data_IF_172394362705
#
_entry.id   IF_172394362705
#
_cell.length_a   1.000
_cell.length_b   1.000
_cell.length_c   1.000
_cell.angle_alpha   90.00
_cell.angle_beta   90.00
_cell.angle_gamma   90.00
#
_symmetry.space_group_name_H-M   'P 1'
#
loop_
_entity.id
_entity.type
_entity.pdbx_description
1 polymer ?
#
# COMPACT_ATOMS: atom_id res chain seq x y z
N UNK A 1 -11.35 -17.29 -3.78
CA UNK A 1 -10.22 -16.21 -3.07
C UNK A 1 -8.88 -16.47 -3.82
N UNK A 2 -8.63 -15.35 -4.51
CA UNK A 2 -7.60 -15.20 -5.48
C UNK A 2 -6.12 -15.20 -4.48
N UNK A 3 -5.86 -16.14 -4.72
CA UNK A 3 -4.02 -15.68 -3.57
C UNK A 3 -3.23 -14.59 -4.85
N UNK A 4 -2.98 -13.54 -4.42
CA UNK A 4 -1.77 -13.05 -4.67
C UNK A 4 -0.42 -12.91 -4.00
N UNK A 5 0.53 -13.04 -4.86
CA UNK A 5 2.07 -12.80 -4.08
C UNK A 5 2.27 -11.78 -3.95
N UNK A 6 3.41 -11.38 -2.45
CA UNK A 6 3.75 -10.78 -1.84
C UNK A 6 5.51 -10.99 -1.52
N UNK A 7 6.13 -10.15 -1.96
CA UNK A 7 7.73 -10.39 -2.20
C UNK A 7 8.16 -8.97 -1.23
N UNK A 8 8.61 -9.90 0.63
CA UNK A 8 8.60 -9.13 1.79
C UNK A 8 10.36 -9.07 1.96
N UNK A 9 11.07 -9.56 0.99
CA UNK A 9 12.58 -9.04 0.82
C UNK A 9 12.91 -7.55 1.19
N UNK A 10 12.77 -6.59 1.25
CA UNK A 10 12.58 -5.35 1.13
C UNK A 10 11.24 -4.76 1.33
N UNK A 11 10.84 -3.99 2.72
CA UNK A 11 9.69 -3.05 3.27
C UNK A 11 10.02 -1.33 3.04
N UNK A 12 9.45 -0.32 2.25
CA UNK A 12 10.02 0.72 2.86
C UNK A 12 8.34 1.40 2.80
N UNK A 13 8.26 2.46 3.96
CA UNK A 13 7.87 2.69 4.69
C UNK A 13 8.08 4.46 4.41
N UNK A 14 6.71 4.98 3.99
CA UNK A 14 6.95 6.81 3.75
C UNK A 14 5.65 7.27 4.19
N UNK A 15 5.92 7.60 5.47
CA UNK A 15 4.30 8.58 5.47
C UNK A 15 4.84 10.45 5.24
N UNK A 16 3.63 10.93 4.62
CA UNK A 16 3.34 12.18 3.72
C UNK A 16 2.51 12.47 4.62
N UNK A 17 3.10 13.60 6.18
CA UNK A 17 2.44 14.75 6.81
C UNK A 17 1.23 15.28 6.35
N UNK A 18 2.21 16.07 5.19
CA UNK A 18 1.06 16.70 4.74
C UNK A 18 -0.22 16.72 4.47
N UNK A 19 -0.15 15.28 3.48
CA UNK A 19 -1.24 14.29 2.61
C UNK A 19 -1.99 13.60 3.95
N UNK A 20 -1.40 13.68 4.74
CA UNK A 20 -1.86 12.36 5.84
C UNK A 20 -1.67 10.69 5.62
N UNK A 21 -1.14 10.69 4.26
CA UNK A 21 -0.77 9.69 3.47
C UNK A 21 0.06 8.33 3.94
N UNK A 22 0.02 7.32 4.14
CA UNK A 22 0.85 6.18 4.38
C UNK A 22 1.41 5.47 3.49
N UNK A 23 2.43 5.18 2.31
CA UNK A 23 3.02 4.82 1.40
C UNK A 23 3.70 3.26 1.55
N UNK A 24 3.37 2.24 1.56
CA UNK A 24 4.12 1.44 2.05
C UNK A 24 4.57 0.25 0.79
N UNK A 25 5.48 -0.16 0.64
CA UNK A 25 6.29 -0.10 -0.57
C UNK A 25 6.63 -1.92 -0.55
N UNK A 26 6.79 -2.98 -1.67
CA UNK A 26 7.72 -4.24 -1.50
C UNK A 26 8.55 -4.14 -2.17
N UNK A 27 9.80 -5.34 -1.81
CA UNK A 27 10.54 -5.89 -3.21
C UNK A 27 11.29 -4.52 -3.68
N UNK A 28 11.56 -4.83 -5.00
CA UNK A 28 12.52 -3.51 -5.77
C UNK A 28 11.45 -2.78 -6.00
N UNK A 29 11.98 -1.50 -6.11
CA UNK A 29 11.02 -0.36 -6.85
C UNK A 29 10.78 -0.88 -8.20
N UNK A 30 9.80 -0.62 -8.15
CA UNK A 30 8.97 -0.80 -9.78
C UNK A 30 7.11 -0.12 -9.84
N UNK A 31 7.07 0.24 -10.91
CA UNK A 31 5.79 1.09 -11.48
C UNK A 31 4.74 -0.10 -11.08
N UNK A 32 3.51 -0.01 -10.95
CA UNK A 32 2.31 -0.37 -10.21
C UNK A 32 1.52 -0.43 -12.00
N UNK A 33 1.27 -1.26 -12.55
CA UNK A 33 -0.03 -1.77 -13.44
C UNK A 33 -1.04 -1.43 -13.43
N UNK A 34 -1.79 -1.74 -11.84
CA UNK A 34 -3.61 -1.45 -11.79
C UNK A 34 -3.38 -1.42 -10.04
N UNK A 35 -4.57 -0.92 -9.72
CA UNK A 35 -4.88 -0.74 -8.72
C UNK A 35 -6.37 -0.67 -7.93
N UNK A 36 -6.30 -1.28 -6.89
CA UNK A 36 -7.50 -1.63 -6.02
C UNK A 36 -7.70 -1.01 -4.97
N UNK A 37 -8.51 -0.49 -5.05
CA UNK A 37 -9.36 -0.43 -3.44
C UNK A 37 -10.18 -0.98 -2.92
N UNK A 38 -9.18 -1.77 -1.73
CA UNK A 38 -10.31 -2.93 -0.51
C UNK A 38 -10.59 -2.27 0.23
N UNK A 39 -10.54 -1.00 0.69
CA UNK A 39 -11.59 -0.67 1.73
C UNK A 39 -10.98 0.68 1.64
N UNK A 40 -12.34 1.86 2.15
CA UNK A 40 -12.48 2.77 1.95
C UNK A 40 -10.69 3.63 2.65
N UNK A 41 -10.25 4.12 1.40
CA UNK A 41 -8.61 5.02 1.98
C UNK A 41 -7.87 3.70 1.71
N UNK A 42 -7.99 2.46 1.85
CA UNK A 42 -6.72 1.22 1.41
C UNK A 42 -6.68 0.92 -0.25
N UNK A 43 -5.48 1.31 -0.67
CA UNK A 43 -5.79 0.77 -2.20
C UNK A 43 -4.44 -0.25 -2.25
N UNK A 44 -4.35 -1.18 -2.98
CA UNK A 44 -3.37 -1.91 -3.08
C UNK A 44 -2.82 -1.76 -4.85
N UNK A 45 -1.85 -1.59 -4.90
CA UNK A 45 -0.68 -1.33 -6.41
C UNK A 45 -0.48 -3.09 -6.48
N UNK A 46 -0.52 -2.65 -8.05
CA UNK A 46 -0.26 -4.15 -8.12
C UNK A 46 0.73 -3.90 -9.45
N UNK A 47 1.58 -5.44 -9.57
CA UNK A 47 2.11 -5.22 -10.87
C UNK A 47 2.19 -7.24 -11.06
N UNK A 48 2.12 -7.34 -12.26
CA UNK A 48 2.62 -8.95 -12.32
C UNK A 48 2.29 -10.22 -11.20
N UNK A 49 0.73 -9.53 -11.66
CA UNK A 49 -0.10 -10.19 -10.18
C UNK A 49 0.73 -10.39 -8.84
N UNK A 50 1.35 -9.46 -8.45
CA UNK A 50 1.67 -8.99 -6.84
C UNK A 50 1.39 -7.92 -6.53
N UNK A 51 1.17 -7.65 -5.37
CA UNK A 51 0.97 -6.33 -4.48
C UNK A 51 2.18 -5.63 -4.48
N UNK A 52 2.36 -4.68 -5.01
CA UNK A 52 3.75 -3.95 -5.03
C UNK A 52 3.99 -2.47 -4.22
N UNK A 53 3.03 -2.31 -4.02
CA UNK A 53 2.66 -1.19 -2.69
C UNK A 53 1.33 -1.59 -2.01
N UNK A 54 1.21 -0.65 -0.82
CA UNK A 54 -0.07 -0.01 -0.63
C UNK A 54 -0.08 1.39 0.05
N UNK A 55 -1.22 2.00 -0.40
CA UNK A 55 -1.75 3.44 -0.13
C UNK A 55 -2.76 3.35 1.08
N UNK A 56 -2.68 4.23 2.39
CA UNK A 56 -3.27 4.67 3.19
C UNK A 56 -3.50 5.68 3.30
N UNK A 57 -4.81 6.35 2.78
CA UNK A 57 -5.14 7.24 3.19
C UNK A 57 -5.84 7.83 4.43
N UNK A 58 -5.94 9.07 5.08
CA UNK A 58 -6.30 9.18 6.02
C UNK A 58 -5.29 8.66 7.61
N UNK A 59 -4.63 8.18 7.17
CA UNK A 59 -3.70 7.36 8.60
C UNK A 59 -3.59 7.67 9.70
N UNK A 60 -3.67 9.18 10.27
CA UNK A 60 -3.88 9.76 11.19
C UNK A 60 -5.16 8.94 11.57
N UNK A 61 -5.83 9.14 11.26
CA UNK A 61 -7.48 8.86 11.61
C UNK A 61 -7.55 7.22 11.92
N UNK A 62 -6.63 6.50 11.51
CA UNK A 62 -6.89 4.71 11.79
C UNK A 62 -5.82 5.06 12.65
N UNK A 63 -4.75 5.58 13.23
CA UNK A 63 -4.15 5.46 14.60
C UNK A 63 -4.21 5.87 16.06
N UNK A 64 -5.40 6.83 15.87
CA UNK A 64 -5.96 7.46 16.79
C UNK A 64 -7.23 6.35 17.24
N UNK A 65 -7.04 5.20 17.89
CA UNK A 65 -7.81 4.46 18.26
C UNK A 65 -9.56 5.17 19.16
N UNK A 66 -10.46 4.76 18.82
CA UNK A 66 -11.44 4.89 19.91
C UNK A 66 -11.06 4.19 21.05
#
# INVERSE_FOLDING_TARGET
>A
MEKVAISLEKIDLIYDEEADVLYISFGKPREAKDSVEVEDGVIYRIADNEIVSITITDFKARTTGK
#
